data_IF_973758664490
#
_entry.id   IF_973758664490
#
_cell.length_a   1.000
_cell.length_b   1.000
_cell.length_c   1.000
_cell.angle_alpha   90.00
_cell.angle_beta   90.00
_cell.angle_gamma   90.00
#
_symmetry.space_group_name_H-M   'P 1'
#
loop_
_entity.id
_entity.type
_entity.pdbx_description
1 polymer ?
#
# COMPACT_ATOMS: atom_id res chain seq x y z
N UNK A 1 67.32 -36.98 -1.33
CA UNK A 1 66.30 -35.97 -2.26
C UNK A 1 65.67 -34.73 -1.77
N UNK A 2 66.96 -33.54 -2.02
CA UNK A 2 66.22 -32.71 -1.54
C UNK A 2 65.80 -31.53 -2.15
N UNK A 3 64.52 -31.22 -1.66
CA UNK A 3 63.85 -30.26 -2.11
C UNK A 3 64.03 -28.71 -1.88
N UNK A 4 64.15 -27.86 -2.76
CA UNK A 4 64.83 -27.13 -2.41
C UNK A 4 63.50 -26.02 -2.43
N UNK A 5 63.56 -25.13 -1.01
CA UNK A 5 62.71 -23.98 -0.77
C UNK A 5 62.62 -23.29 -1.66
N UNK A 6 61.50 -22.40 -1.56
CA UNK A 6 61.15 -21.48 -2.62
C UNK A 6 62.05 -20.31 -1.96
N UNK A 7 62.35 -19.75 -2.90
CA UNK A 7 63.91 -18.35 -2.79
C UNK A 7 62.49 -17.48 -1.19
N UNK A 8 63.62 -16.60 -0.61
CA UNK A 8 62.62 -15.51 0.45
C UNK A 8 62.71 -14.60 -0.61
N UNK A 9 61.89 -13.99 -0.58
CA UNK A 9 61.02 -12.46 -1.01
C UNK A 9 62.05 -11.76 -2.08
N UNK A 10 61.95 -11.71 -2.98
CA UNK A 10 62.51 -10.58 -4.46
C UNK A 10 62.66 -9.16 -4.11
N UNK A 11 63.15 -8.57 -4.17
CA UNK A 11 63.22 -7.22 -3.33
C UNK A 11 62.46 -6.04 -4.23
N UNK A 12 61.36 -6.90 -4.39
CA UNK A 12 60.27 -5.61 -5.68
C UNK A 12 58.66 -5.51 -5.54
N UNK A 13 58.28 -6.77 -4.37
CA UNK A 13 57.06 -6.59 -3.90
C UNK A 13 56.67 -5.61 -3.02
N UNK A 14 55.98 -4.29 -3.71
CA UNK A 14 55.53 -3.01 -2.90
C UNK A 14 54.51 -3.91 -2.25
N UNK A 15 54.41 -3.81 -0.86
CA UNK A 15 53.77 -4.44 -0.21
C UNK A 15 52.31 -3.56 -0.03
N UNK A 16 51.32 -4.04 -1.07
CA UNK A 16 50.06 -3.23 -1.90
C UNK A 16 48.88 -4.36 -0.47
N UNK A 17 48.44 -3.09 0.63
CA UNK A 17 47.50 -3.61 1.25
C UNK A 17 46.29 -3.96 0.36
N UNK A 18 45.40 -5.29 0.32
CA UNK A 18 45.01 -6.38 -0.52
C UNK A 18 43.53 -6.16 0.67
N UNK A 19 42.79 -6.27 -0.24
CA UNK A 19 41.55 -7.03 0.59
C UNK A 19 41.34 -8.16 0.65
N UNK A 20 40.98 -8.74 1.60
CA UNK A 20 40.60 -10.34 2.40
C UNK A 20 39.42 -10.58 2.49
N UNK A 21 38.60 -11.59 2.29
CA UNK A 21 37.22 -11.77 3.46
C UNK A 21 38.03 -13.02 3.80
N UNK A 22 37.23 -13.05 5.19
CA UNK A 22 37.77 -14.57 6.07
C UNK A 22 36.09 -15.32 5.76
N UNK A 23 35.95 -16.55 6.33
CA UNK A 23 34.83 -17.62 5.85
C UNK A 23 33.78 -16.91 6.59
N UNK A 24 33.39 -16.49 7.83
CA UNK A 24 33.00 -15.98 8.17
C UNK A 24 32.43 -14.44 7.81
N UNK A 25 32.48 -14.34 6.77
CA UNK A 25 32.31 -12.97 5.52
C UNK A 25 33.13 -11.69 5.54
N UNK A 26 33.85 -11.52 6.81
CA UNK A 26 34.54 -10.15 7.62
C UNK A 26 35.54 -9.50 6.37
N UNK A 27 35.68 -7.90 5.96
CA UNK A 27 36.66 -7.64 5.45
C UNK A 27 37.76 -7.21 6.09
N UNK A 28 38.63 -8.05 5.95
CA UNK A 28 40.24 -7.59 6.50
C UNK A 28 40.94 -7.32 5.52
N UNK A 29 41.87 -5.62 5.87
CA UNK A 29 42.90 -5.10 4.73
C UNK A 29 44.12 -5.95 5.58
N UNK A 30 44.88 -6.49 4.67
CA UNK A 30 45.95 -7.18 5.12
C UNK A 30 47.44 -6.31 4.23
N UNK A 31 48.35 -6.23 4.98
CA UNK A 31 49.41 -6.10 3.94
C UNK A 31 50.24 -7.27 4.71
N UNK A 32 50.66 -7.96 3.71
CA UNK A 32 51.50 -9.22 3.23
C UNK A 32 50.67 -10.13 4.08
N UNK A 33 51.63 -10.51 5.76
CA UNK A 33 50.94 -11.53 6.32
C UNK A 33 49.62 -11.00 7.65
N UNK A 34 49.93 -9.48 7.77
CA UNK A 34 49.80 -8.78 8.55
C UNK A 34 48.71 -8.16 8.52
N UNK A 35 46.92 -8.48 9.89
CA UNK A 35 45.97 -7.27 9.23
C UNK A 35 46.00 -6.39 10.00
N UNK A 36 45.61 -5.15 9.38
CA UNK A 36 45.59 -3.71 9.86
C UNK A 36 44.15 -3.40 9.99
N UNK A 37 42.89 -3.79 9.75
CA UNK A 37 41.61 -3.27 9.87
C UNK A 37 40.97 -4.70 9.59
N UNK A 38 40.05 -5.04 10.86
CA UNK A 38 38.92 -6.29 10.50
C UNK A 38 38.04 -5.24 10.71
N UNK A 39 37.31 -4.98 9.65
CA UNK A 39 36.07 -4.40 9.51
C UNK A 39 35.35 -5.50 9.10
N UNK A 40 34.30 -6.29 10.50
CA UNK A 40 33.40 -7.27 10.41
C UNK A 40 32.10 -6.93 9.78
N UNK A 41 32.12 -7.39 8.88
CA UNK A 41 30.99 -7.59 7.86
C UNK A 41 29.90 -7.35 8.56
N UNK A 42 29.42 -6.56 9.18
CA UNK A 42 28.08 -6.37 10.16
C UNK A 42 27.23 -7.09 9.00
N UNK A 43 26.65 -8.52 9.52
CA UNK A 43 25.71 -8.85 8.23
C UNK A 43 24.85 -8.09 7.50
N UNK A 44 24.77 -7.28 6.77
CA UNK A 44 23.62 -6.39 6.11
C UNK A 44 22.41 -7.41 6.53
N UNK A 45 22.50 -7.70 7.94
CA UNK A 45 21.29 -8.35 8.56
C UNK A 45 20.72 -8.43 9.73
N UNK A 46 21.69 -8.36 10.76
CA UNK A 46 21.63 -8.54 12.14
C UNK A 46 21.20 -7.08 12.74
N UNK A 47 21.35 -5.84 12.16
CA UNK A 47 21.21 -4.74 13.06
C UNK A 47 19.92 -4.33 12.72
N UNK A 48 18.67 -4.59 13.94
CA UNK A 48 17.60 -4.01 14.29
C UNK A 48 16.59 -4.28 13.26
N UNK A 49 15.74 -4.92 13.75
CA UNK A 49 14.55 -5.36 13.36
C UNK A 49 13.51 -4.50 12.81
N UNK A 50 13.18 -3.97 11.60
CA UNK A 50 12.43 -2.84 10.78
C UNK A 50 11.32 -2.78 11.86
N UNK A 51 11.25 -1.23 12.39
CA UNK A 51 10.13 -0.62 13.29
C UNK A 51 9.17 -0.15 11.91
N UNK A 52 7.70 -0.10 12.38
CA UNK A 52 7.14 0.53 11.62
C UNK A 52 7.43 2.54 12.16
N UNK A 53 7.80 2.26 13.40
CA UNK A 53 7.68 3.27 13.93
C UNK A 53 9.27 4.40 14.11
N UNK A 54 10.10 3.51 13.86
CA UNK A 54 11.46 3.76 12.73
C UNK A 54 11.17 4.54 11.60
N UNK A 55 10.59 3.92 10.97
CA UNK A 55 10.02 4.08 9.42
C UNK A 55 9.20 5.85 9.45
N UNK A 56 8.17 5.66 10.28
CA UNK A 56 7.13 6.57 11.19
C UNK A 56 8.32 8.10 11.18
N UNK A 57 9.43 7.70 12.46
CA UNK A 57 10.16 9.05 13.01
C UNK A 57 10.96 9.42 11.82
N UNK A 58 11.23 8.57 10.95
CA UNK A 58 11.98 9.27 9.39
C UNK A 58 11.17 9.74 8.86
N UNK A 59 10.21 9.48 8.52
CA UNK A 59 9.08 10.72 7.73
C UNK A 59 8.68 11.86 8.28
N UNK A 60 8.65 12.07 9.77
CA UNK A 60 8.47 13.25 10.99
C UNK A 60 9.95 14.23 10.35
N UNK A 61 11.44 13.39 10.70
CA UNK A 61 12.16 14.27 10.71
C UNK A 61 12.38 14.47 8.99
N UNK A 62 11.85 14.06 7.79
CA UNK A 62 11.59 14.25 6.44
C UNK A 62 10.76 15.63 6.49
N UNK A 63 9.89 15.69 7.22
CA UNK A 63 8.83 16.51 7.10
C UNK A 63 9.56 18.30 7.72
N UNK A 64 9.80 17.87 8.93
CA UNK A 64 10.72 18.94 9.42
C UNK A 64 11.93 19.60 8.36
N UNK A 65 12.76 18.67 8.18
CA UNK A 65 13.58 19.34 7.02
C UNK A 65 13.40 19.62 5.86
N UNK A 66 12.12 19.27 5.27
CA UNK A 66 11.54 20.12 4.47
C UNK A 66 11.34 21.47 4.81
N UNK A 67 10.43 21.88 6.02
CA UNK A 67 10.22 23.15 6.31
C UNK A 67 10.84 23.94 6.65
N UNK A 68 12.17 23.53 7.72
CA UNK A 68 13.17 24.22 8.84
C UNK A 68 14.29 23.97 8.21
N UNK A 69 14.63 23.06 7.30
CA UNK A 69 16.04 22.35 7.07
C UNK A 69 16.44 21.70 8.37
N UNK A 70 17.22 21.87 9.09
CA UNK A 70 17.92 21.47 10.08
C UNK A 70 17.38 21.95 11.59
N UNK A 71 16.92 22.78 12.15
CA UNK A 71 16.52 22.89 13.10
C UNK A 71 15.39 23.53 13.07
N UNK A 72 13.88 23.47 13.86
CA UNK A 72 12.65 23.86 14.50
C UNK A 72 12.94 25.40 14.92
N UNK A 73 12.84 26.62 14.34
CA UNK A 73 13.17 28.26 14.39
C UNK A 73 12.86 27.89 15.83
N UNK A 74 13.80 28.74 16.67
CA UNK A 74 13.59 29.08 18.02
C UNK A 74 11.81 30.07 18.52
N UNK A 75 10.73 29.89 18.74
CA UNK A 75 9.42 30.55 18.35
C UNK A 75 9.48 31.78 20.03
N UNK A 76 10.43 31.89 20.33
CA UNK A 76 11.16 32.96 21.80
C UNK A 76 10.08 34.20 21.62
N UNK A 77 9.21 34.21 22.52
CA UNK A 77 8.02 35.54 22.32
C UNK A 77 7.03 35.14 21.01
N UNK A 78 6.77 34.70 20.26
CA UNK A 78 5.51 34.61 19.25
C UNK A 78 5.03 33.55 19.77
N UNK A 79 3.92 34.12 18.99
CA UNK A 79 2.28 33.03 18.95
C UNK A 79 2.88 31.75 18.82
N UNK A 80 4.08 31.32 18.22
CA UNK A 80 4.39 30.02 17.30
C UNK A 80 4.78 29.20 18.23
N UNK A 81 4.67 29.08 19.56
CA UNK A 81 5.58 28.44 20.55
C UNK A 81 4.48 27.32 21.03
N UNK A 82 3.05 27.45 20.77
CA UNK A 82 2.69 25.89 20.58
C UNK A 82 2.49 25.28 19.49
N UNK A 83 2.47 25.90 18.38
CA UNK A 83 2.62 25.22 17.31
C UNK A 83 3.71 24.37 16.89
N UNK A 84 5.26 25.11 17.49
CA UNK A 84 6.70 24.12 17.72
C UNK A 84 6.52 22.87 18.49
N UNK A 85 5.22 23.09 19.56
CA UNK A 85 5.86 22.49 21.12
C UNK A 85 4.98 21.18 20.09
N UNK A 86 3.83 21.67 19.31
CA UNK A 86 3.12 20.60 18.64
C UNK A 86 3.92 19.61 17.74
N UNK A 87 4.84 20.00 17.20
CA UNK A 87 5.76 19.45 16.42
C UNK A 87 6.65 18.45 17.06
N UNK A 88 7.19 18.91 18.22
CA UNK A 88 7.78 17.73 19.13
C UNK A 88 6.75 16.59 19.84
N UNK A 89 5.60 17.33 19.78
CA UNK A 89 4.50 16.79 20.70
C UNK A 89 4.33 15.43 19.46
N UNK A 90 4.10 15.77 18.08
CA UNK A 90 3.72 14.82 17.21
C UNK A 90 5.32 13.79 17.09
N UNK A 91 6.55 14.13 16.67
CA UNK A 91 7.73 13.45 17.03
C UNK A 91 7.67 12.59 18.47
N UNK A 92 7.35 12.95 19.46
CA UNK A 92 7.38 12.04 20.42
C UNK A 92 5.84 10.39 20.58
N UNK A 93 5.12 11.03 20.12
CA UNK A 93 3.61 10.06 19.52
C UNK A 93 3.51 9.12 18.54
N UNK A 94 4.64 9.46 17.77
CA UNK A 94 4.69 8.47 16.73
C UNK A 94 5.56 7.27 17.28
N UNK A 95 7.03 7.33 18.64
CA UNK A 95 7.41 6.40 18.71
C UNK A 95 7.64 6.24 20.22
N UNK A 96 6.50 5.84 20.62
CA UNK A 96 5.84 5.80 22.23
C UNK A 96 7.59 5.23 23.14
N UNK A 97 8.13 5.69 23.65
CA UNK A 97 9.49 5.46 24.51
C UNK A 97 10.27 6.57 25.24
N UNK A 98 10.95 6.21 26.69
CA UNK A 98 11.21 6.84 27.03
C UNK A 98 12.86 7.43 26.68
N UNK A 99 13.70 8.41 27.30
CA UNK A 99 14.71 9.08 27.36
C UNK A 99 15.45 9.00 25.67
N UNK A 100 14.64 8.76 24.92
CA UNK A 100 15.16 9.61 23.40
C UNK A 100 14.78 10.52 22.99
N UNK A 101 13.78 11.48 23.20
CA UNK A 101 13.01 12.02 23.20
C UNK A 101 13.94 13.43 23.45
N UNK A 102 14.70 13.20 24.50
CA UNK A 102 16.00 14.43 24.84
C UNK A 102 17.09 14.52 23.75
N UNK A 103 17.87 13.55 23.43
CA UNK A 103 18.65 13.84 22.24
C UNK A 103 17.98 13.94 21.16
N UNK A 104 16.79 13.55 20.72
CA UNK A 104 16.77 13.87 19.80
C UNK A 104 15.75 15.48 19.62
N UNK A 105 15.51 16.56 20.62
CA UNK A 105 15.14 17.79 20.51
C UNK A 105 16.51 18.38 20.71
N UNK A 106 17.87 17.89 21.33
CA UNK A 106 18.67 18.19 21.61
C UNK A 106 19.48 19.15 19.49
N UNK A 107 18.66 18.12 18.96
CA UNK A 107 18.98 18.02 17.69
C UNK A 107 18.29 19.11 16.76
N UNK A 108 16.94 18.77 17.24
CA UNK A 108 15.84 19.43 16.25
C UNK A 108 15.18 21.04 16.44
N UNK A 109 15.24 20.77 18.09
CA UNK A 109 14.96 21.91 18.80
C UNK A 109 15.54 22.33 20.25
N UNK A 110 17.11 22.51 20.03
CA UNK A 110 17.63 23.08 21.26
C UNK A 110 17.42 23.78 22.10
N UNK A 111 16.06 24.90 22.07
CA UNK A 111 15.57 25.65 22.39
C UNK A 111 14.57 25.43 23.62
N UNK A 112 14.09 24.17 23.27
CA UNK A 112 12.99 23.36 24.41
C UNK A 112 13.52 23.40 25.60
N UNK A 113 13.04 23.69 26.88
CA UNK A 113 13.43 23.62 28.19
C UNK A 113 13.56 22.08 27.91
N UNK A 114 14.38 21.32 29.28
CA UNK A 114 14.43 19.99 29.88
C UNK A 114 12.91 20.05 30.43
N UNK A 115 12.67 20.78 30.86
CA UNK A 115 11.25 20.56 31.95
C UNK A 115 9.78 20.35 30.91
N UNK A 116 10.11 21.18 29.67
CA UNK A 116 8.93 20.48 28.34
C UNK A 116 9.09 19.64 27.80
N UNK A 117 10.08 18.86 27.24
CA UNK A 117 10.57 17.70 27.18
C UNK A 117 9.68 16.72 27.97
N UNK A 118 10.02 16.73 29.59
CA UNK A 118 9.72 15.48 30.13
C UNK A 118 8.25 15.49 30.43
N UNK A 119 7.75 16.84 30.42
CA UNK A 119 6.37 16.65 30.31
C UNK A 119 5.61 16.14 29.34
N UNK A 120 6.15 16.55 27.64
CA UNK A 120 5.80 15.63 26.45
C UNK A 120 6.00 14.08 26.67
N UNK A 121 7.31 13.77 27.14
CA UNK A 121 7.68 12.24 27.21
C UNK A 121 6.43 11.76 28.42
N UNK A 122 6.35 12.10 29.06
CA UNK A 122 5.13 11.71 30.39
C UNK A 122 3.62 11.59 29.34
N UNK A 123 3.22 12.55 29.00
CA UNK A 123 2.48 12.41 28.13
C UNK A 123 2.32 11.59 27.15
N UNK A 124 3.35 10.64 26.48
CA UNK A 124 3.55 10.14 25.20
C UNK A 124 3.37 8.91 25.78
N UNK A 125 4.23 9.00 27.31
CA UNK A 125 4.37 7.27 27.88
C UNK A 125 2.95 6.77 28.22
N UNK A 126 1.99 7.50 28.71
CA UNK A 126 0.96 6.56 28.63
C UNK A 126 0.25 6.40 27.52
N UNK A 127 0.08 6.54 26.41
CA UNK A 127 -0.12 5.41 25.49
C UNK A 127 0.29 4.49 24.95
N UNK A 128 -0.23 3.49 25.08
CA UNK A 128 0.05 1.85 24.51
C UNK A 128 0.32 1.81 23.06
N UNK A 129 0.05 2.53 22.14
CA UNK A 129 -0.07 2.80 20.84
C UNK A 129 0.22 3.68 20.38
N UNK A 130 1.24 3.95 18.94
CA UNK A 130 1.78 4.65 18.37
C UNK A 130 0.57 5.65 17.63
N UNK A 131 1.01 6.98 17.10
CA UNK A 131 -0.39 7.68 16.87
C UNK A 131 -1.16 7.39 15.33
N UNK A 132 -2.34 7.49 15.26
CA UNK A 132 -2.76 7.27 13.83
C UNK A 132 -1.89 7.92 12.82
N UNK A 133 -1.92 7.50 11.85
CA UNK A 133 -1.63 8.17 10.64
C UNK A 133 -1.55 9.65 10.39
N UNK A 134 -3.17 10.26 10.30
CA UNK A 134 -4.36 11.63 10.26
C UNK A 134 -3.86 12.08 11.45
N UNK A 135 -3.51 11.42 12.56
CA UNK A 135 -3.02 12.61 13.69
C UNK A 135 -1.87 13.01 13.98
N UNK A 136 -0.72 11.99 13.12
CA UNK A 136 0.49 12.83 12.65
C UNK A 136 0.07 13.46 12.36
N UNK A 137 -0.50 13.69 10.97
CA UNK A 137 -0.48 14.62 9.19
C UNK A 137 -1.14 15.54 9.81
N UNK A 138 -2.39 15.94 11.17
CA UNK A 138 -2.94 16.79 11.54
C UNK A 138 -1.89 17.72 12.67
N UNK A 139 -0.99 17.13 13.46
CA UNK A 139 -0.08 17.71 14.05
C UNK A 139 1.12 18.28 13.45
N UNK A 140 1.43 17.63 12.18
CA UNK A 140 2.70 17.82 11.43
C UNK A 140 1.94 18.96 10.45
N UNK A 141 0.72 19.41 10.47
CA UNK A 141 0.22 19.78 8.61
C UNK A 141 0.40 19.41 7.66
N UNK A 142 0.32 18.04 7.64
CA UNK A 142 1.11 17.53 5.96
C UNK A 142 -0.33 17.53 5.47
N UNK A 143 0.08 17.64 4.00
CA UNK A 143 -1.36 18.08 3.00
C UNK A 143 -0.70 16.97 2.01
N UNK A 144 -1.60 16.36 0.74
CA UNK A 144 -1.76 15.68 0.24
C UNK A 144 -0.40 15.75 -0.57
N UNK A 145 -0.09 17.14 -1.00
CA UNK A 145 0.88 17.72 -1.69
C UNK A 145 2.02 17.27 -1.21
N UNK A 146 2.40 17.51 0.34
CA UNK A 146 3.74 17.09 0.69
C UNK A 146 3.62 15.85 0.77
N UNK A 147 2.72 15.24 1.63
CA UNK A 147 2.94 13.32 1.88
C UNK A 147 2.98 13.22 0.25
N UNK A 148 2.75 13.72 -0.96
CA UNK A 148 3.18 13.17 -2.28
C UNK A 148 4.35 13.64 -2.71
N UNK A 149 4.70 14.41 -2.61
CA UNK A 149 6.13 15.24 -2.84
C UNK A 149 7.53 14.63 -2.40
N UNK A 150 7.39 14.50 -0.78
CA UNK A 150 8.18 13.67 0.09
C UNK A 150 7.70 11.83 0.38
N UNK A 151 6.83 11.64 -0.53
CA UNK A 151 6.73 10.16 -0.71
C UNK A 151 6.65 9.23 0.56
N UNK A 152 5.57 10.10 1.70
CA UNK A 152 5.31 9.53 2.98
C UNK A 152 4.30 8.47 2.75
N UNK A 153 4.49 7.16 3.28
CA UNK A 153 4.21 6.46 3.66
C UNK A 153 2.89 5.75 4.79
N UNK A 154 3.87 6.26 5.71
CA UNK A 154 3.13 5.95 7.52
C UNK A 154 2.53 6.99 7.58
N UNK A 155 2.35 8.54 7.33
CA UNK A 155 1.74 9.53 7.52
C UNK A 155 1.02 9.83 6.48
N UNK A 156 -0.44 10.56 6.98
CA UNK A 156 -1.58 10.75 6.66
C UNK A 156 -1.50 12.15 5.97
N UNK A 157 -2.26 12.55 5.59
CA UNK A 157 -2.57 14.33 4.86
C UNK A 157 -3.93 14.59 5.82
N UNK A 158 -3.49 15.82 6.03
CA UNK A 158 -4.76 16.76 7.10
C UNK A 158 -5.82 17.11 6.16
N UNK A 159 -5.35 18.05 4.72
CA UNK A 159 -6.42 18.28 3.88
C UNK A 159 -7.26 17.67 3.03
N UNK A 160 -6.87 16.05 2.71
CA UNK A 160 -7.49 15.62 1.86
C UNK A 160 -8.41 14.20 3.02
N UNK A 161 -9.64 13.86 2.78
CA UNK A 161 -10.06 12.89 3.98
C UNK A 161 -9.44 11.22 3.69
N UNK A 162 -9.42 9.97 4.41
CA UNK A 162 -9.18 8.78 3.81
C UNK A 162 -9.78 8.40 2.96
N UNK A 163 -11.51 8.57 2.76
CA UNK A 163 -11.49 7.70 1.29
C UNK A 163 -11.16 8.33 -0.13
N UNK A 164 -11.38 9.36 0.35
CA UNK A 164 -10.47 10.01 -1.44
C UNK A 164 -9.82 9.82 -1.59
N UNK A 165 -8.68 10.02 -0.72
CA UNK A 165 -6.85 9.29 -0.86
C UNK A 165 -6.83 8.12 -1.31
N UNK A 166 -7.88 7.50 -0.97
CA UNK A 166 -7.59 5.65 -1.36
C UNK A 166 -8.49 5.38 -2.93
N UNK A 167 -9.03 6.48 -2.93
CA UNK A 167 -9.85 6.83 -4.29
C UNK A 167 -8.69 7.14 -5.24
N UNK A 168 -8.29 8.09 -5.09
CA UNK A 168 -7.14 8.56 -5.53
C UNK A 168 -5.62 7.40 -6.41
N UNK A 169 -5.29 6.79 -4.99
CA UNK A 169 -4.10 6.11 -5.02
C UNK A 169 -4.84 5.00 -5.72
N UNK A 170 -6.02 4.26 -5.85
CA UNK A 170 -6.61 3.14 -6.73
C UNK A 170 -6.74 4.01 -8.00
N UNK A 171 -6.91 4.89 -8.34
CA UNK A 171 -7.00 5.53 -10.38
C UNK A 171 -5.61 5.30 -10.50
N UNK A 172 -4.40 6.38 -9.73
CA UNK A 172 -3.35 6.11 -9.99
C UNK A 172 -2.70 4.64 -10.26
N UNK A 173 -3.20 3.41 -9.36
CA UNK A 173 -2.50 2.25 -9.95
C UNK A 173 -3.36 1.93 -10.81
N UNK A 174 -4.68 2.05 -11.52
CA UNK A 174 -5.52 1.81 -12.40
C UNK A 174 -4.62 2.33 -13.65
N UNK A 175 -4.44 3.56 -13.66
CA UNK A 175 -3.64 3.79 -14.48
C UNK A 175 -2.16 3.61 -15.46
N UNK A 176 -1.27 2.88 -13.94
CA UNK A 176 -0.18 2.49 -13.97
C UNK A 176 -0.31 0.90 -14.89
N UNK A 177 -1.21 0.54 -14.16
CA UNK A 177 -1.74 -1.03 -14.65
C UNK A 177 -1.54 -1.10 -15.98
N UNK A 178 -2.95 -0.27 -16.55
CA UNK A 178 -3.61 0.35 -18.25
C UNK A 178 -2.42 0.59 -19.10
N UNK A 179 -1.27 1.37 -18.40
CA UNK A 179 -0.16 1.72 -19.04
C UNK A 179 1.16 0.73 -19.19
N UNK A 180 1.10 0.14 -18.48
CA UNK A 180 1.62 -1.07 -18.25
C UNK A 180 1.22 -2.50 -19.39
N UNK A 181 -0.35 -2.54 -18.77
CA UNK A 181 -0.66 -4.10 -20.47
C UNK A 181 -0.65 -3.47 -21.36
N UNK A 182 -0.95 -1.81 -22.14
CA UNK A 182 -0.56 -1.25 -23.09
C UNK A 182 0.64 -1.26 -23.65
N UNK A 183 1.73 -1.40 -22.95
CA UNK A 183 3.16 -1.32 -23.28
C UNK A 183 3.73 -2.96 -23.12
N UNK A 184 3.16 -3.51 -22.51
CA UNK A 184 3.52 -4.94 -23.05
C UNK A 184 2.79 -5.62 -24.20
N UNK A 185 1.31 -4.98 -24.59
CA UNK A 185 0.94 -5.41 -25.75
C UNK A 185 1.99 -5.53 -27.30
N UNK A 186 1.79 -3.81 -26.82
CA UNK A 186 2.69 -3.25 -27.91
C UNK A 186 4.47 -3.71 -27.93
N UNK A 187 4.86 -4.30 -26.87
CA UNK A 187 6.33 -4.92 -27.03
C UNK A 187 5.86 -6.54 -27.46
N UNK A 188 4.85 -7.07 -27.28
CA UNK A 188 4.24 -8.52 -27.99
C UNK A 188 3.85 -8.33 -29.15
N UNK A 189 3.95 -7.26 -30.05
CA UNK A 189 3.76 -6.66 -31.42
C UNK A 189 2.12 -7.40 -32.03
N UNK A 190 1.44 -6.67 -31.11
CA UNK A 190 0.04 -6.85 -31.01
C UNK A 190 -0.86 -5.27 -31.54
N UNK A 191 -1.31 -5.46 -32.28
CA UNK A 191 -1.85 -4.41 -33.10
C UNK A 191 -2.74 -3.83 -32.40
N UNK A 192 -2.66 -2.61 -32.07
CA UNK A 192 -3.79 -1.83 -31.46
C UNK A 192 -5.40 -1.49 -32.09
N UNK A 193 -6.12 -1.63 -30.94
CA UNK A 193 -7.73 -1.11 -31.40
C UNK A 193 -7.87 -0.63 -32.85
N UNK A 194 -6.87 0.96 -32.71
CA UNK A 194 -7.15 1.51 -33.66
C UNK A 194 -6.49 1.09 -34.87
N UNK A 195 -5.21 0.77 -34.98
CA UNK A 195 -4.87 0.14 -35.93
C UNK A 195 -5.88 -1.09 -36.51
N UNK A 196 -6.36 -1.88 -35.80
CA UNK A 196 -7.14 -3.29 -35.99
C UNK A 196 -8.64 -2.05 -37.00
N UNK A 197 -9.11 -0.91 -36.41
CA UNK A 197 -10.50 -0.39 -36.80
C UNK A 197 -10.03 0.49 -37.85
N UNK A 198 -8.75 1.00 -38.15
CA UNK A 198 -8.37 1.64 -39.58
C UNK A 198 -8.46 0.96 -40.68
N UNK A 199 -7.83 -0.15 -40.43
CA UNK A 199 -7.86 -0.91 -41.34
C UNK A 199 -9.53 -1.95 -41.90
N UNK A 200 -10.13 -1.73 -40.80
CA UNK A 200 -11.82 -2.52 -40.97
C UNK A 200 -12.15 -1.99 -42.54
N UNK A 201 -12.74 -2.86 -43.23
CA UNK A 201 -13.42 -2.38 -43.78
C UNK A 201 -14.96 -1.25 -43.83
N UNK A 202 -15.36 -1.18 -42.59
CA UNK A 202 -16.21 0.36 -41.96
C UNK A 202 -15.49 1.18 -41.88
N UNK A 203 -14.12 1.53 -41.82
CA UNK A 203 -13.49 2.56 -41.81
C UNK A 203 -12.59 3.00 -43.35
N UNK A 204 -12.65 2.09 -44.33
CA UNK A 204 -12.55 2.31 -45.75
C UNK A 204 -13.74 2.39 -46.90
N UNK A 205 -14.63 2.69 -45.98
CA UNK A 205 -16.33 2.83 -46.48
C UNK A 205 -16.01 2.50 -47.69
N UNK A 206 -16.04 1.07 -48.51
CA UNK A 206 -16.24 0.82 -49.65
C UNK A 206 -17.86 1.19 -50.88
N UNK A 207 -18.37 1.03 -49.88
CA UNK A 207 -19.67 1.37 -50.42
C UNK A 207 -19.87 2.27 -50.95
N UNK A 208 -19.23 3.97 -50.45
CA UNK A 208 -18.98 5.12 -51.25
C UNK A 208 -18.46 5.26 -52.57
N UNK A 209 -17.67 4.42 -52.75
CA UNK A 209 -17.01 4.06 -54.06
C UNK A 209 -17.48 3.51 -54.87
N UNK A 210 -18.63 2.21 -54.51
CA UNK A 210 -19.68 1.65 -55.67
C UNK A 210 -20.73 2.72 -55.50
N UNK A 211 -20.97 3.64 -54.76
CA UNK A 211 -22.65 4.47 -54.90
C UNK A 211 -22.98 3.78 -54.56
N UNK A 212 -23.09 2.47 -53.35
CA UNK A 212 -24.29 2.14 -52.98
C UNK A 212 -24.67 2.24 -51.32
N UNK A 213 -25.91 2.08 -51.16
CA UNK A 213 -25.88 2.20 -49.58
C UNK A 213 -24.97 1.09 -48.85
N UNK A 214 -24.17 1.14 -47.44
CA UNK A 214 -23.53 0.64 -46.53
C UNK A 214 -24.60 -0.73 -46.56
N UNK A 215 -25.83 -0.74 -46.15
CA UNK A 215 -26.79 -1.59 -45.84
C UNK A 215 -26.84 -2.90 -46.79
N UNK A 216 -26.79 -2.34 -48.56
CA UNK A 216 -26.53 -3.10 -49.54
C UNK A 216 -25.27 -3.54 -49.73
N UNK A 217 -24.68 -2.95 -49.73
CA UNK A 217 -22.74 -3.55 -49.66
C UNK A 217 -22.61 -4.81 -48.84
N UNK A 218 -23.15 -4.66 -47.62
CA UNK A 218 -22.97 -5.91 -46.89
C UNK A 218 -23.97 -7.16 -47.11
N UNK A 219 -25.09 -6.20 -47.35
CA UNK A 219 -26.09 -7.72 -48.10
C UNK A 219 -25.68 -8.50 -49.14
N UNK A 220 -24.81 -7.82 -50.16
CA UNK A 220 -24.29 -8.17 -51.75
C UNK A 220 -23.40 -9.32 -50.64
N UNK A 221 -22.44 -8.91 -50.05
CA UNK A 221 -20.78 -9.89 -49.54
C UNK A 221 -22.02 -11.00 -48.67
N UNK A 222 -22.83 -10.46 -47.80
CA UNK A 222 -23.71 -11.79 -46.96
C UNK A 222 -23.96 -12.83 -47.77
N UNK A 223 -24.40 -12.71 -48.70
CA UNK A 223 -24.68 -13.77 -50.08
C UNK A 223 -24.33 -14.55 -50.33
N UNK A 224 -22.84 -14.23 -50.62
CA UNK A 224 -21.84 -15.57 -50.57
C UNK A 224 -21.58 -16.33 -49.22
N UNK A 225 -22.24 -17.27 -49.40
CA UNK A 225 -22.35 -18.56 -48.48
C UNK A 225 -20.82 -18.52 -48.29
N UNK A 226 -20.86 -18.31 -46.98
CA UNK A 226 -18.44 -18.64 -46.46
C UNK A 226 -18.57 -20.41 -46.47
N UNK A 227 -18.26 -20.56 -47.57
CA UNK A 227 -17.59 -21.74 -47.61
C UNK A 227 -16.65 -22.11 -46.75
N UNK A 228 -17.35 -22.63 -45.70
CA UNK A 228 -16.09 -23.38 -44.44
C UNK A 228 -15.63 -24.78 -44.84
N UNK A 229 -14.75 -24.11 -45.93
CA UNK A 229 -13.43 -25.12 -45.88
C UNK A 229 -13.14 -26.14 -44.78
N UNK A 230 -13.82 -27.58 -44.64
CA UNK A 230 -13.69 -28.12 -43.31
C UNK A 230 -12.17 -28.87 -44.20
N UNK A 231 -11.30 -28.94 -43.46
CA UNK A 231 -9.97 -29.61 -44.04
C UNK A 231 -10.36 -31.20 -44.48
N UNK A 232 -10.56 -31.53 -45.35
CA UNK A 232 -10.61 -32.67 -46.28
C UNK A 232 -10.01 -33.73 -45.51
N UNK A 233 -10.24 -34.15 -44.74
CA UNK A 233 -9.36 -35.73 -44.06
C UNK A 233 -9.57 -36.20 -43.07
N UNK A 234 -10.46 -34.97 -41.88
CA UNK A 234 -10.78 -35.86 -40.82
C UNK A 234 -12.39 -34.95 -40.20
N UNK A 235 -12.91 -36.19 -40.41
CA UNK A 235 -14.48 -36.50 -40.05
C UNK A 235 -14.08 -36.34 -38.97
N UNK A 236 -14.70 -35.48 -38.17
CA UNK A 236 -15.08 -35.59 -36.67
C UNK A 236 -15.97 -36.47 -36.47
N UNK A 237 -14.93 -37.39 -35.42
CA UNK A 237 -16.24 -38.66 -35.01
C UNK A 237 -17.32 -37.75 -34.44
N UNK A 238 -18.50 -38.48 -34.57
CA UNK A 238 -19.60 -38.35 -34.17
C UNK A 238 -19.49 -38.18 -32.80
N UNK A 239 -19.65 -36.48 -31.96
CA UNK A 239 -19.86 -36.16 -30.39
C UNK A 239 -21.06 -36.97 -30.26
N UNK A 240 -21.21 -38.37 -29.63
CA UNK A 240 -22.23 -38.41 -29.49
C UNK A 240 -23.46 -37.53 -28.04
N UNK A 241 -24.67 -37.63 -28.35
CA UNK A 241 -25.46 -36.25 -28.21
C UNK A 241 -25.00 -36.06 -27.13
N UNK A 242 -24.71 -34.81 -26.67
CA UNK A 242 -25.02 -33.84 -25.52
C UNK A 242 -26.78 -34.37 -25.34
N UNK A 243 -27.06 -34.61 -23.93
CA UNK A 243 -28.08 -35.14 -23.93
C UNK A 243 -28.69 -33.30 -23.58
N UNK A 244 -30.09 -32.83 -24.16
CA UNK A 244 -30.47 -31.74 -24.09
C UNK A 244 -31.13 -32.12 -22.75
N UNK A 245 -31.52 -31.49 -22.07
CA UNK A 245 -32.66 -31.58 -21.10
C UNK A 245 -34.17 -31.26 -21.38
N UNK A 246 -34.84 -32.28 -21.38
CA UNK A 246 -36.36 -32.15 -21.82
C UNK A 246 -37.08 -31.71 -20.39
N UNK A 247 -37.12 -30.23 -20.69
CA UNK A 247 -37.66 -29.37 -19.93
C UNK A 247 -39.27 -29.48 -20.38
N UNK A 248 -40.00 -30.42 -20.30
CA UNK A 248 -41.49 -30.64 -20.84
C UNK A 248 -42.12 -30.86 -19.53
N UNK A 249 -42.34 -30.74 -18.73
CA UNK A 249 -44.18 -30.87 -18.45
C UNK A 249 -44.00 -29.87 -17.18
N UNK A 250 -45.52 -29.49 -17.08
CA UNK A 250 -46.38 -28.50 -16.16
C UNK A 250 -46.20 -27.49 -14.86
N UNK A 251 -46.69 -26.72 -14.91
CA UNK A 251 -48.10 -26.03 -15.06
C UNK A 251 -48.16 -24.66 -14.54
N UNK A 252 -48.94 -23.68 -15.53
CA UNK A 252 -50.17 -23.26 -15.95
C UNK A 252 -50.71 -22.35 -14.95
N UNK A 253 -50.97 -21.35 -15.24
CA UNK A 253 -51.26 -20.48 -14.43
C UNK A 253 -51.73 -18.68 -14.94
N UNK A 254 -52.76 -18.60 -15.66
CA UNK A 254 -53.35 -17.76 -16.45
C UNK A 254 -52.93 -16.29 -15.66
N UNK A 255 -52.65 -14.87 -16.67
CA UNK A 255 -53.11 -13.99 -16.44
C UNK A 255 -52.54 -12.69 -17.27
N UNK A 256 -53.03 -12.58 -18.77
CA UNK A 256 -52.95 -11.41 -19.77
C UNK A 256 -54.26 -10.64 -18.82
N UNK A 257 -54.21 -9.12 -19.09
CA UNK A 257 -55.21 -8.01 -18.98
C UNK A 257 -55.53 -8.07 -17.77
N UNK A 258 -54.91 -6.62 -17.19
CA UNK A 258 -55.93 -5.64 -16.80
C UNK A 258 -54.59 -4.85 -15.78
N UNK A 259 -55.06 -3.66 -16.37
CA UNK A 259 -54.96 -2.42 -15.66
C UNK A 259 -53.66 -1.46 -16.01
N UNK A 260 -53.31 -1.28 -17.25
CA UNK A 260 -52.94 0.97 -17.48
C UNK A 260 -53.90 1.26 -17.17
N UNK A 261 -53.80 1.49 -15.57
CA UNK A 261 -54.43 2.80 -14.89
C UNK A 261 -53.37 3.54 -14.21
N UNK A 262 -54.03 4.98 -14.57
CA UNK A 262 -53.60 6.17 -14.49
C UNK A 262 -52.86 6.40 -12.98
N UNK A 263 -51.70 6.39 -12.61
CA UNK A 263 -51.05 7.26 -11.20
C UNK A 263 -51.41 8.47 -11.45
N UNK A 264 -52.46 9.20 -10.30
CA UNK A 264 -51.86 11.24 -10.55
C UNK A 264 -50.59 11.71 -9.79
N UNK A 265 -50.10 12.83 -10.65
CA UNK A 265 -49.38 13.34 -10.28
C UNK A 265 -49.77 13.94 -8.66
N UNK A 266 -49.22 13.97 -8.03
CA UNK A 266 -49.25 14.18 -6.24
C UNK A 266 -48.13 13.90 -5.24
N UNK A 267 -47.79 14.82 -4.57
CA UNK A 267 -47.07 14.65 -3.38
C UNK A 267 -45.48 13.79 -3.53
N UNK A 268 -45.05 14.88 -4.07
CA UNK A 268 -43.75 15.48 -3.50
C UNK A 268 -43.73 15.64 -1.97
N UNK A 269 -42.57 15.24 -1.52
CA UNK A 269 -42.31 15.43 -0.01
C UNK A 269 -42.26 14.60 0.93
N UNK A 270 -40.52 14.02 0.68
CA UNK A 270 -40.66 13.98 2.45
C UNK A 270 -39.75 12.32 2.23
N UNK A 271 -38.43 12.41 2.70
CA UNK A 271 -38.09 11.35 3.32
C UNK A 271 -37.44 10.03 3.06
N UNK A 272 -35.98 9.96 2.53
CA UNK A 272 -35.44 9.32 2.54
C UNK A 272 -34.39 9.12 3.83
N UNK A 273 -34.61 8.07 4.56
CA UNK A 273 -33.87 7.05 5.39
C UNK A 273 -32.99 6.79 4.87
N UNK A 274 -31.65 6.34 5.43
CA UNK A 274 -31.13 5.07 5.67
C UNK A 274 -31.05 3.50 4.31
N UNK A 275 -30.50 3.72 3.59
CA UNK A 275 -30.01 2.68 2.36
C UNK A 275 -28.89 1.93 3.05
N UNK A 276 -29.25 0.67 3.84
CA UNK A 276 -28.02 -0.09 4.07
C UNK A 276 -27.85 -0.93 2.72
N UNK A 277 -26.39 -0.82 2.66
CA UNK A 277 -25.65 -1.16 1.31
C UNK A 277 -25.05 -2.78 1.58
N UNK A 278 -26.61 -3.75 1.35
CA UNK A 278 -26.06 -4.94 0.78
C UNK A 278 -24.64 -5.49 0.49
N UNK A 279 -24.01 -6.52 0.79
CA UNK A 279 -22.76 -6.96 0.82
C UNK A 279 -22.81 -8.22 0.06
N UNK A 280 -22.35 -7.76 -0.91
CA UNK A 280 -22.23 -8.91 -1.98
C UNK A 280 -20.46 -9.07 -1.95
N UNK A 281 -20.63 -10.28 -1.41
CA UNK A 281 -19.87 -11.07 -0.76
C UNK A 281 -19.07 -12.28 -1.88
N UNK A 282 -17.73 -11.81 -2.48
CA UNK A 282 -16.88 -12.15 -3.82
C UNK A 282 -16.05 -13.40 -2.30
N UNK A 283 -16.72 -14.51 -2.81
CA UNK A 283 -16.00 -15.02 -2.36
C UNK A 283 -14.53 -15.51 -3.01
N UNK A 284 -13.29 -15.44 -2.50
CA UNK A 284 -12.21 -15.38 -2.63
C UNK A 284 -11.49 -16.95 -2.91
N UNK A 285 -10.41 -17.27 -3.24
CA UNK A 285 -10.20 -18.40 -2.96
C UNK A 285 -8.94 -19.01 -1.26
N UNK A 286 -9.87 -19.98 -0.79
CA UNK A 286 -9.51 -20.37 0.33
C UNK A 286 -7.54 -21.01 0.45
N UNK A 287 -7.01 -20.07 1.21
CA UNK A 287 -5.72 -20.37 1.77
C UNK A 287 -5.64 -21.86 2.16
N UNK A 288 -4.65 -22.58 1.56
CA UNK A 288 -4.26 -24.02 2.14
C UNK A 288 -3.78 -24.24 3.87
N UNK A 289 -4.96 -24.66 4.35
CA UNK A 289 -4.71 -25.07 5.79
C UNK A 289 -3.09 -25.59 6.12
N UNK A 290 -2.44 -25.52 6.70
CA UNK A 290 -1.21 -25.68 7.57
C UNK A 290 -1.30 -25.62 8.94
N UNK A 291 -2.19 -26.78 9.33
CA UNK A 291 -2.44 -26.91 10.72
C UNK A 291 -0.88 -27.89 11.63
N UNK A 292 -0.21 -26.62 12.35
CA UNK A 292 0.76 -27.32 13.29
C UNK A 292 0.19 -27.18 14.54
N UNK A 293 -0.57 -28.32 15.63
CA UNK A 293 -0.56 -28.06 16.53
C UNK A 293 -0.16 -27.36 17.77
N UNK A 294 -0.88 -26.47 18.35
CA UNK A 294 -0.87 -25.88 19.60
C UNK A 294 -1.83 -26.17 20.32
N UNK A 295 -1.11 -26.79 21.95
CA UNK A 295 -1.75 -27.12 22.92
C UNK A 295 -2.54 -26.34 23.72
N UNK A 296 -4.01 -26.42 24.60
CA UNK A 296 -4.17 -25.30 25.53
C UNK A 296 -3.54 -25.63 26.93
N UNK A 297 -2.63 -24.23 27.07
CA UNK A 297 -2.05 -24.31 28.16
C UNK A 297 -3.84 -23.30 29.11
N UNK A 298 -3.88 -24.41 29.95
CA UNK A 298 -4.76 -23.28 31.11
C UNK A 298 -4.06 -22.40 31.73
N UNK A 299 -4.91 -21.34 32.04
CA UNK A 299 -4.83 -20.26 32.95
C UNK A 299 -5.48 -20.22 34.13
N UNK A 300 -4.98 -20.62 34.88
CA UNK A 300 -5.34 -20.58 36.31
C UNK A 300 -5.62 -19.07 36.22
N UNK A 301 -7.41 -18.52 36.71
CA UNK A 301 -7.36 -17.55 37.49
C UNK A 301 -7.54 -17.36 38.56
N UNK A 302 -6.41 -16.07 39.50
CA UNK A 302 -6.93 -15.84 40.64
C UNK A 302 -7.88 -15.04 40.77
N UNK A 303 -7.96 -15.53 42.37
CA UNK A 303 -9.13 -14.95 43.15
C UNK A 303 -8.78 -13.95 43.82
N UNK A 304 -9.13 -12.64 43.53
CA UNK A 304 -9.60 -11.00 44.42
C UNK A 304 -10.68 -10.65 44.17
N UNK A 305 -11.88 -10.52 45.09
CA UNK A 305 -11.66 -11.02 46.88
C UNK A 305 -11.44 -9.28 47.77
N UNK A 306 -12.36 -8.95 47.47
CA UNK A 306 -12.54 -7.82 48.28
C UNK A 306 -11.41 -6.25 48.92
N UNK A 307 -11.63 -5.21 49.36
CA UNK A 307 -12.91 -4.69 49.81
C UNK A 307 -12.91 -3.18 49.25
N UNK A 308 -14.33 -2.33 49.50
CA UNK A 308 -15.50 -1.80 50.06
C UNK A 308 -14.59 -0.61 51.18
N UNK A 309 -14.36 0.31 50.60
CA UNK A 309 -14.54 1.70 51.29
C UNK A 309 -15.06 2.80 50.50
N UNK A 310 -15.96 3.23 51.62
CA UNK A 310 -17.16 4.38 51.94
C UNK A 310 -16.43 5.67 51.79
N UNK A 311 -17.04 6.54 51.43
CA UNK A 311 -16.86 7.93 51.29
C UNK A 311 -16.44 8.61 52.93
N UNK A 312 -16.44 10.02 53.01
CA UNK A 312 -17.63 11.20 52.77
C UNK A 312 -17.08 12.13 52.30
N UNK A 313 -18.38 13.05 51.74
CA UNK A 313 -18.53 14.60 51.63
C UNK A 313 -17.75 15.37 52.80
N UNK A 314 -17.36 16.41 52.90
CA UNK A 314 -17.93 17.73 53.93
C UNK A 314 -17.42 18.76 52.29
N UNK A 315 -18.20 19.84 52.44
CA UNK A 315 -19.07 21.07 52.56
C UNK A 315 -17.83 22.40 51.94
N UNK A 316 -18.59 23.80 51.88
CA UNK A 316 -18.55 24.39 51.19
C UNK A 316 -18.04 25.25 52.45
N UNK A 317 -16.91 26.56 52.14
CA UNK A 317 -16.97 27.73 53.54
C UNK A 317 -16.63 28.44 52.78
N UNK A 318 -17.13 29.81 52.56
CA UNK A 318 -16.51 30.83 52.54
C UNK A 318 -16.27 31.55 50.73
#
# INVERSE_FOLDING_TARGET
MFNPKRPPFSDGDVMRARRRFTAEGDRQLVIGRAVLAEAAETRRGEGRRFTIEDLRMREVEKVLADRFGRIIPDPEDTDDRPAALGLVRAAALCRPGSGWLSGWCARWAPWIAPEEIAAIERDAAGRKRMLKADAAARLLGVTLEIRTRLGLRTIGACDVPKAERLALAKAKKAAADRERKAAKRRADGRRTLAEISAESLSASKPWLAEGVSRRTWYRRRGTEMSRVDLPSGKMPALISAIPVPRDSERRGGNASQALFESRPEAERMGQRADGEAGGGGVRGPRPRSGSKGRRPLGMAMPHEAEANETGPEVEDAA
#
